data_IF_908911350093
#
_entry.id   IF_908911350093
#
_cell.length_a   1.000
_cell.length_b   1.000
_cell.length_c   1.000
_cell.angle_alpha   90.00
_cell.angle_beta   90.00
_cell.angle_gamma   90.00
#
_symmetry.space_group_name_H-M   'P 1'
#
loop_
_entity.id
_entity.type
_entity.pdbx_description
1 polymer ?
#
# COMPACT_ATOMS: atom_id res chain seq x y z
N UNK A 1 70.85 62.06 -32.12
CA UNK A 1 70.97 60.69 -31.06
C UNK A 1 69.87 59.85 -30.80
N UNK A 2 69.75 59.09 -31.13
CA UNK A 2 68.80 57.82 -30.34
C UNK A 2 67.04 57.64 -30.03
N UNK A 3 66.65 56.93 -30.87
CA UNK A 3 66.45 55.43 -30.29
C UNK A 3 65.53 55.65 -28.74
N UNK A 4 64.92 54.81 -28.83
CA UNK A 4 63.79 53.25 -28.99
C UNK A 4 62.98 53.25 -27.71
N UNK A 5 61.70 52.35 -28.68
CA UNK A 5 60.79 51.02 -28.21
C UNK A 5 60.81 50.85 -26.50
N UNK A 6 59.81 50.90 -25.88
CA UNK A 6 58.94 49.60 -25.48
C UNK A 6 59.45 48.87 -24.33
N UNK A 7 58.21 48.91 -23.60
CA UNK A 7 57.72 48.10 -23.25
C UNK A 7 56.59 48.34 -21.97
N UNK A 8 55.17 47.78 -21.85
CA UNK A 8 53.97 47.02 -21.16
C UNK A 8 54.67 46.77 -19.72
N UNK A 9 54.02 46.50 -18.25
CA UNK A 9 52.26 46.08 -18.49
C UNK A 9 51.27 45.83 -17.36
N UNK A 10 50.45 46.01 -17.12
CA UNK A 10 49.32 45.03 -16.37
C UNK A 10 49.03 46.04 -14.77
N UNK A 11 47.86 46.64 -14.97
CA UNK A 11 46.49 46.34 -13.63
C UNK A 11 45.64 46.78 -13.78
N UNK A 12 44.77 46.22 -13.82
CA UNK A 12 43.04 46.86 -13.44
C UNK A 12 42.09 45.59 -13.92
N UNK A 13 41.47 45.58 -12.90
CA UNK A 13 40.59 44.72 -12.30
C UNK A 13 38.79 44.95 -12.88
N UNK A 14 38.25 44.26 -13.34
CA UNK A 14 36.95 44.62 -14.22
C UNK A 14 35.86 43.74 -13.63
N UNK A 15 35.10 44.35 -12.50
CA UNK A 15 33.74 43.34 -12.15
C UNK A 15 32.64 43.24 -13.49
N UNK A 16 32.56 42.09 -13.35
CA UNK A 16 31.46 41.96 -14.82
C UNK A 16 30.02 41.17 -13.17
N UNK A 17 28.77 41.64 -13.80
CA UNK A 17 27.63 41.33 -13.34
C UNK A 17 27.22 40.31 -13.77
N UNK A 18 26.44 39.45 -12.69
CA UNK A 18 25.60 38.57 -12.91
C UNK A 18 24.37 38.34 -13.57
N UNK A 19 23.63 38.65 -14.79
CA UNK A 19 22.56 38.05 -15.53
C UNK A 19 22.40 37.13 -14.88
N UNK A 20 21.11 37.45 -14.41
CA UNK A 20 19.59 36.62 -13.86
C UNK A 20 19.14 35.56 -15.72
N UNK A 21 19.18 34.36 -16.06
CA UNK A 21 18.56 33.95 -17.02
C UNK A 21 17.37 33.32 -16.28
N UNK A 22 16.32 33.90 -16.60
CA UNK A 22 14.57 33.60 -16.48
C UNK A 22 14.61 32.21 -17.19
N UNK A 23 14.58 30.88 -16.86
CA UNK A 23 14.24 30.24 -17.64
C UNK A 23 12.59 29.72 -17.44
N UNK A 24 11.90 29.87 -18.48
CA UNK A 24 10.41 29.87 -18.75
C UNK A 24 10.45 27.95 -19.05
N UNK A 25 10.77 27.17 -17.84
CA UNK A 25 10.10 26.12 -17.99
C UNK A 25 8.57 26.03 -18.94
N UNK A 26 9.04 25.28 -20.17
CA UNK A 26 7.61 25.22 -20.82
C UNK A 26 7.21 23.95 -20.72
N UNK A 27 5.95 24.16 -19.93
CA UNK A 27 5.01 22.67 -19.46
C UNK A 27 4.68 22.48 -20.75
N UNK A 28 5.10 21.31 -21.48
CA UNK A 28 4.55 19.95 -22.50
C UNK A 28 3.47 19.35 -21.58
N UNK A 29 1.68 20.25 -21.87
CA UNK A 29 1.37 19.58 -20.71
C UNK A 29 0.57 18.37 -21.91
N UNK A 30 0.83 16.62 -21.51
CA UNK A 30 0.49 15.60 -22.21
C UNK A 30 -1.20 15.61 -21.72
N UNK A 31 -1.84 15.87 -22.05
CA UNK A 31 -3.37 15.38 -21.53
C UNK A 31 -3.68 14.02 -21.47
N UNK A 32 -3.59 13.26 -20.64
CA UNK A 32 -4.47 12.19 -20.40
C UNK A 32 -4.89 12.47 -18.66
N UNK A 33 -6.39 13.32 -19.01
CA UNK A 33 -6.79 12.77 -18.01
C UNK A 33 -7.89 11.71 -17.58
N UNK A 34 -6.85 10.43 -16.95
CA UNK A 34 -7.68 9.63 -16.52
C UNK A 34 -7.50 9.68 -14.80
N UNK A 35 -8.61 9.68 -14.73
CA UNK A 35 -8.91 9.31 -12.73
C UNK A 35 -8.60 8.00 -12.98
N UNK A 36 -7.46 7.87 -11.91
CA UNK A 36 -6.68 6.58 -11.88
C UNK A 36 -5.37 6.49 -12.27
N UNK A 37 -3.97 6.96 -13.07
CA UNK A 37 -2.55 7.11 -13.18
C UNK A 37 -1.82 7.70 -12.46
N UNK A 38 -1.19 8.46 -11.69
CA UNK A 38 -0.17 8.63 -11.20
C UNK A 38 0.30 10.02 -12.44
N UNK A 39 0.21 11.41 -12.17
CA UNK A 39 0.69 11.80 -12.85
C UNK A 39 2.26 12.46 -13.10
N UNK A 40 3.01 12.09 -14.40
CA UNK A 40 4.57 12.08 -14.68
C UNK A 40 4.62 13.30 -14.91
N UNK A 41 5.39 14.47 -15.09
CA UNK A 41 5.92 15.45 -14.85
C UNK A 41 7.29 15.52 -15.21
N UNK A 42 8.07 16.14 -16.48
CA UNK A 42 9.34 16.50 -17.09
C UNK A 42 10.34 16.61 -16.10
N UNK A 43 11.22 15.44 -15.24
CA UNK A 43 12.27 16.70 -14.26
C UNK A 43 13.80 16.05 -14.48
N UNK A 44 14.27 16.65 -15.65
CA UNK A 44 15.36 16.68 -16.27
C UNK A 44 15.68 15.35 -17.20
N UNK A 45 16.54 15.21 -17.69
CA UNK A 45 16.77 13.80 -18.63
C UNK A 45 16.95 12.53 -17.81
N UNK A 46 17.02 12.42 -16.67
CA UNK A 46 17.55 11.69 -15.51
C UNK A 46 16.45 11.25 -14.39
N UNK A 47 15.94 12.35 -14.15
CA UNK A 47 14.52 12.04 -12.88
C UNK A 47 13.16 11.54 -13.58
N UNK A 48 12.52 11.62 -13.32
CA UNK A 48 10.83 11.73 -13.16
C UNK A 48 9.69 11.89 -12.28
N UNK A 49 9.57 13.18 -12.02
CA UNK A 49 8.07 13.77 -10.76
C UNK A 49 7.30 12.61 -11.16
N UNK A 50 6.74 11.71 -9.91
CA UNK A 50 5.28 10.92 -9.65
C UNK A 50 5.02 11.47 -8.86
N UNK A 51 3.94 10.90 -8.73
CA UNK A 51 2.45 11.12 -7.98
C UNK A 51 2.78 9.86 -6.60
N UNK A 52 3.60 10.91 -5.56
CA UNK A 52 3.36 9.66 -3.91
C UNK A 52 2.10 9.70 -3.72
N UNK A 53 1.83 10.55 -3.50
CA UNK A 53 0.63 10.58 -2.67
C UNK A 53 -0.99 11.34 -3.08
N UNK A 54 -2.17 11.40 -2.68
CA UNK A 54 -3.26 12.33 -2.33
C UNK A 54 -3.76 12.72 -1.27
N UNK A 55 -3.92 14.00 -1.37
CA UNK A 55 -4.27 14.90 0.12
C UNK A 55 -5.11 15.31 0.17
N UNK A 56 -6.54 15.51 0.20
CA UNK A 56 -7.62 16.50 0.29
C UNK A 56 -7.33 17.46 1.22
N UNK A 57 -7.28 18.90 0.09
CA UNK A 57 -7.32 20.13 0.79
C UNK A 57 -8.79 20.28 1.56
N UNK A 58 -9.68 20.34 1.22
CA UNK A 58 -10.98 20.70 1.89
C UNK A 58 -11.63 19.30 2.22
N UNK A 59 -12.43 19.34 3.31
CA UNK A 59 -13.29 18.24 3.32
C UNK A 59 -14.51 18.43 2.67
N UNK A 60 -15.14 17.43 1.51
CA UNK A 60 -16.50 17.58 0.89
C UNK A 60 -15.91 17.15 -0.45
N UNK A 61 -17.59 16.33 -1.05
CA UNK A 61 -17.55 15.84 -2.03
C UNK A 61 -17.19 16.43 -3.48
N UNK A 62 -16.33 17.84 -3.73
CA UNK A 62 -15.52 18.58 -4.82
C UNK A 62 -14.62 18.59 -3.98
N UNK A 63 -13.71 18.15 -3.20
CA UNK A 63 -12.62 18.02 -2.60
C UNK A 63 -11.49 18.11 -3.83
N UNK A 64 -10.76 19.33 -4.06
CA UNK A 64 -9.38 19.33 -4.41
C UNK A 64 -8.64 18.54 -4.27
N UNK A 65 -7.43 17.81 -4.93
CA UNK A 65 -6.42 17.05 -3.96
C UNK A 65 -5.15 17.72 -4.03
N UNK A 66 -4.47 18.21 -3.11
CA UNK A 66 -3.18 18.14 -3.42
C UNK A 66 -2.38 16.94 -3.76
N UNK A 67 -1.76 16.76 -4.44
CA UNK A 67 -0.51 15.90 -4.91
C UNK A 67 0.85 16.30 -4.35
N UNK A 68 1.11 14.89 -3.21
CA UNK A 68 2.25 15.17 -3.32
C UNK A 68 3.24 14.43 -4.07
N UNK A 69 4.17 15.08 -4.62
CA UNK A 69 5.24 14.78 -5.75
C UNK A 69 6.28 14.56 -5.22
N UNK A 70 6.91 13.49 -5.73
CA UNK A 70 8.07 12.69 -5.77
C UNK A 70 8.89 12.52 -6.95
N UNK A 71 10.69 13.54 -6.75
CA UNK A 71 11.36 12.82 -8.38
C UNK A 71 12.29 11.59 -8.13
N UNK A 72 12.00 10.70 -9.13
CA UNK A 72 12.48 9.49 -8.61
C UNK A 72 13.51 9.61 -10.22
N UNK A 73 14.81 8.53 -10.05
CA UNK A 73 15.21 7.74 -11.63
C UNK A 73 14.41 7.24 -12.13
N UNK A 74 14.37 7.81 -13.96
CA UNK A 74 13.93 7.96 -14.49
C UNK A 74 14.00 6.57 -15.13
N UNK A 75 15.22 5.41 -14.90
CA UNK A 75 15.33 4.34 -15.44
C UNK A 75 14.85 3.19 -14.40
N UNK A 76 14.55 3.56 -12.95
CA UNK A 76 14.16 3.10 -11.91
C UNK A 76 12.50 2.79 -12.53
N UNK A 77 11.99 4.09 -12.52
CA UNK A 77 10.55 3.82 -13.06
C UNK A 77 10.25 3.65 -14.21
N UNK A 78 10.83 3.52 -15.22
CA UNK A 78 10.51 2.94 -16.53
C UNK A 78 10.60 0.65 -16.34
N UNK A 79 11.71 1.03 -15.10
CA UNK A 79 12.04 -1.15 -15.05
C UNK A 79 10.94 -1.16 -14.23
N UNK A 80 10.20 -0.33 -13.05
CA UNK A 80 9.44 -0.80 -12.36
C UNK A 80 7.80 -1.13 -12.98
N UNK A 81 7.64 0.01 -13.57
CA UNK A 81 6.47 -0.10 -14.47
C UNK A 81 6.37 -1.25 -15.42
N UNK A 82 7.33 -1.21 -16.21
CA UNK A 82 7.59 -3.07 -17.48
C UNK A 82 7.57 -4.19 -16.17
N UNK A 83 7.81 -4.07 -14.89
CA UNK A 83 7.56 -5.13 -14.25
C UNK A 83 6.36 -5.61 -14.14
N UNK A 84 5.98 -4.22 -13.23
CA UNK A 84 3.95 -4.03 -12.79
C UNK A 84 3.51 -4.92 -14.69
N UNK A 85 3.42 -4.66 -15.25
CA UNK A 85 3.48 -4.61 -16.60
C UNK A 85 3.34 -6.53 -16.96
N UNK A 86 4.19 -6.82 -16.85
CA UNK A 86 4.37 -7.95 -16.98
C UNK A 86 3.93 -8.63 -16.10
N UNK A 87 4.14 -8.61 -14.56
CA UNK A 87 3.53 -9.20 -13.41
C UNK A 87 2.24 -9.46 -13.76
N UNK A 88 1.47 -8.16 -13.76
CA UNK A 88 -0.38 -8.52 -14.33
C UNK A 88 -0.46 -8.82 -15.94
N UNK A 89 0.20 -9.17 -16.62
CA UNK A 89 0.00 -10.00 -17.91
C UNK A 89 0.19 -11.64 -17.61
N UNK A 90 1.23 -11.81 -17.14
CA UNK A 90 1.91 -13.32 -16.99
C UNK A 90 0.64 -14.14 -15.88
N UNK A 91 -0.12 -13.45 -15.02
CA UNK A 91 -1.24 -13.59 -13.94
C UNK A 91 -0.95 -14.66 -13.44
N UNK A 92 0.44 -14.79 -12.33
CA UNK A 92 0.73 -16.11 -12.09
C UNK A 92 -0.04 -16.81 -11.31
N UNK A 93 -0.60 -15.97 -10.59
CA UNK A 93 -1.61 -16.24 -9.11
C UNK A 93 -2.85 -16.77 -10.02
N UNK A 94 -2.81 -17.53 -11.10
CA UNK A 94 -3.99 -18.14 -11.76
C UNK A 94 -3.45 -20.13 -12.03
N UNK A 95 -2.12 -19.69 -11.18
CA UNK A 95 -1.22 -21.47 -11.81
C UNK A 95 -1.72 -21.78 -10.00
N UNK A 96 -2.33 -23.03 -9.94
CA UNK A 96 -2.92 -23.75 -8.54
C UNK A 96 -1.39 -24.22 -7.50
N UNK A 97 -0.38 -23.65 -7.80
CA UNK A 97 0.82 -24.27 -7.14
C UNK A 97 0.96 -22.74 -6.73
N UNK A 98 0.78 -21.51 -6.90
CA UNK A 98 0.96 -19.97 -6.65
C UNK A 98 0.09 -19.93 -6.05
N UNK A 99 0.83 -19.33 -4.49
CA UNK A 99 0.10 -18.95 -3.43
C UNK A 99 0.26 -17.30 -3.19
N UNK A 100 1.20 -16.43 -3.70
CA UNK A 100 1.63 -15.07 -3.33
C UNK A 100 2.55 -14.76 -5.19
N UNK A 101 2.40 -13.34 -5.54
CA UNK A 101 3.32 -12.90 -6.25
C UNK A 101 3.29 -11.21 -5.18
N UNK A 102 4.99 -11.13 -5.98
CA UNK A 102 4.95 -9.61 -5.39
C UNK A 102 5.81 -9.03 -6.74
N UNK A 103 5.57 -7.70 -6.99
CA UNK A 103 6.31 -6.89 -7.80
C UNK A 103 7.30 -5.83 -6.25
N UNK A 104 8.63 -6.42 -6.61
CA UNK A 104 9.80 -6.00 -5.86
C UNK A 104 10.46 -4.57 -6.29
N UNK A 105 10.59 -3.42 -6.44
CA UNK A 105 10.80 -2.46 -7.17
C UNK A 105 12.51 -2.06 -7.39
N UNK A 106 13.10 -2.56 -6.45
CA UNK A 106 14.65 -2.80 -5.44
C UNK A 106 14.55 -1.89 -5.20
N UNK A 107 16.36 -0.60 -5.08
CA UNK A 107 16.21 0.76 -4.48
C UNK A 107 16.46 1.47 -6.09
N UNK A 108 16.30 2.66 -5.99
CA UNK A 108 16.45 3.99 -6.85
C UNK A 108 18.05 3.26 -7.22
N UNK A 109 18.91 3.07 -6.19
CA UNK A 109 20.20 2.66 -7.38
C UNK A 109 20.69 1.69 -7.36
N UNK A 110 19.83 0.90 -7.63
CA UNK A 110 19.68 -0.74 -8.31
C UNK A 110 18.36 -0.74 -9.15
N UNK A 111 18.52 -0.11 -10.32
CA UNK A 111 16.97 -0.33 -11.03
C UNK A 111 16.62 -1.65 -11.45
N UNK A 112 16.96 -2.57 -10.98
CA UNK A 112 16.45 -4.28 -10.99
C UNK A 112 15.09 -5.02 -10.89
N UNK A 113 14.05 -4.26 -10.58
CA UNK A 113 13.29 -4.84 -10.42
C UNK A 113 13.14 -6.71 -10.27
N UNK A 114 12.61 -7.05 -9.58
CA UNK A 114 12.17 -8.78 -9.80
C UNK A 114 10.31 -9.03 -9.66
N UNK A 115 10.45 -9.86 -10.16
CA UNK A 115 8.92 -10.46 -9.55
C UNK A 115 8.81 -11.88 -8.42
N UNK A 116 8.79 -11.56 -7.59
CA UNK A 116 8.36 -12.71 -6.32
C UNK A 116 7.17 -13.86 -6.56
N UNK A 117 7.42 -15.23 -6.69
CA UNK A 117 6.44 -16.02 -6.65
C UNK A 117 6.60 -17.21 -5.68
N UNK A 118 5.51 -16.94 -5.00
CA UNK A 118 5.35 -18.17 -4.05
C UNK A 118 4.98 -18.80 -4.23
N UNK A 119 5.39 -20.22 -4.43
CA UNK A 119 4.64 -21.70 -4.59
C UNK A 119 4.88 -22.74 -3.68
N UNK A 120 3.64 -23.63 -3.53
CA UNK A 120 3.77 -24.08 -2.35
C UNK A 120 4.13 -25.18 -2.51
N UNK A 121 5.24 -25.61 -1.60
CA UNK A 121 5.81 -26.70 -1.55
C UNK A 121 5.29 -28.13 -1.53
N UNK A 122 5.26 -28.71 -3.05
CA UNK A 122 4.45 -29.99 -2.90
C UNK A 122 4.57 -31.30 -1.75
N UNK A 123 3.68 -31.14 -0.67
CA UNK A 123 3.68 -32.50 0.24
C UNK A 123 4.25 -33.85 -0.50
N UNK A 124 5.42 -34.22 -0.20
CA UNK A 124 5.70 -35.95 -0.07
C UNK A 124 5.26 -36.81 0.14
N UNK A 125 3.38 -36.97 -0.20
CA UNK A 125 2.74 -37.84 0.16
C UNK A 125 1.87 -38.64 0.11
N UNK A 126 2.18 -38.40 -1.74
CA UNK A 126 2.26 -39.20 -2.85
C UNK A 126 3.22 -39.64 -3.39
N UNK A 127 3.91 -41.01 -3.08
CA UNK A 127 5.00 -41.21 -3.35
C UNK A 127 4.94 -42.12 -4.97
N UNK A 128 4.10 -41.54 -6.02
CA UNK A 128 3.98 -42.14 -7.26
C UNK A 128 4.56 -40.71 -8.14
N UNK A 129 5.89 -40.65 -8.53
CA UNK A 129 6.53 -40.02 -9.72
C UNK A 129 6.29 -38.61 -9.97
N UNK A 130 7.06 -37.57 -9.59
CA UNK A 130 7.45 -36.34 -10.49
C UNK A 130 8.88 -36.94 -10.61
N UNK A 131 8.97 -37.11 -12.03
CA UNK A 131 9.86 -36.87 -12.49
C UNK A 131 11.27 -36.29 -12.48
N UNK A 132 12.26 -36.46 -12.63
CA UNK A 132 13.51 -35.37 -12.56
C UNK A 132 13.39 -34.60 -13.44
N UNK A 133 12.73 -33.59 -13.68
CA UNK A 133 12.33 -32.50 -14.96
C UNK A 133 11.14 -32.11 -14.78
N UNK A 134 10.72 -32.60 -14.02
CA UNK A 134 8.94 -31.97 -14.05
C UNK A 134 8.14 -31.39 -12.73
N UNK A 135 8.97 -30.16 -12.46
CA UNK A 135 9.11 -29.21 -11.90
C UNK A 135 8.45 -28.58 -13.37
N UNK A 136 7.20 -27.73 -13.12
CA UNK A 136 6.20 -26.53 -13.87
C UNK A 136 6.88 -25.58 -13.89
N UNK A 137 8.18 -24.97 -14.69
CA UNK A 137 8.98 -24.30 -14.45
C UNK A 137 8.35 -22.77 -14.77
N UNK A 138 8.21 -21.90 -13.42
CA UNK A 138 8.29 -20.66 -13.56
C UNK A 138 10.11 -20.28 -14.40
N UNK A 139 10.27 -19.51 -15.36
CA UNK A 139 10.74 -19.23 -15.80
C UNK A 139 11.93 -18.35 -15.01
N UNK A 140 12.81 -18.50 -15.19
CA UNK A 140 14.16 -17.14 -14.38
C UNK A 140 13.84 -15.77 -14.48
N UNK A 141 13.58 -15.62 -15.94
CA UNK A 141 13.06 -14.14 -16.11
C UNK A 141 11.78 -13.92 -17.51
N UNK A 142 11.36 -13.28 -17.08
CA UNK A 142 9.95 -12.73 -18.31
C UNK A 142 9.91 -11.44 -18.79
N UNK A 143 10.11 -11.29 -19.72
CA UNK A 143 10.35 -10.05 -20.47
C UNK A 143 11.42 -8.68 -20.37
N UNK A 144 12.80 -9.86 -19.64
CA UNK A 144 13.45 -9.59 -19.03
C UNK A 144 13.57 -8.84 -17.84
N UNK A 145 12.51 -9.25 -16.97
CA UNK A 145 12.28 -9.34 -15.75
C UNK A 145 12.89 -10.42 -15.04
N UNK A 146 13.33 -10.36 -13.87
CA UNK A 146 13.99 -11.37 -13.06
C UNK A 146 12.55 -12.24 -12.40
N UNK A 147 12.49 -13.46 -12.17
CA UNK A 147 11.48 -14.43 -11.21
C UNK A 147 11.91 -14.63 -10.45
N UNK A 148 11.73 -14.27 -8.96
CA UNK A 148 12.19 -15.00 -7.81
C UNK A 148 11.52 -16.03 -7.35
N UNK A 149 11.72 -17.28 -7.19
CA UNK A 149 11.17 -18.46 -6.59
C UNK A 149 11.22 -18.70 -4.99
N UNK A 150 9.98 -18.76 -4.35
CA UNK A 150 9.97 -18.62 -2.84
C UNK A 150 9.48 -19.60 -2.69
N UNK A 151 9.86 -21.61 -2.23
CA UNK A 151 8.89 -22.14 -1.65
C UNK A 151 8.45 -21.95 -0.26
N UNK A 152 7.08 -22.30 -0.17
CA UNK A 152 6.49 -22.21 1.03
C UNK A 152 5.98 -23.53 1.28
N UNK A 153 6.01 -23.42 2.93
CA UNK A 153 5.68 -24.81 3.25
C UNK A 153 4.19 -25.04 4.11
N UNK A 154 3.34 -25.84 3.25
CA UNK A 154 2.00 -25.78 4.15
C UNK A 154 2.14 -26.37 5.30
N UNK A 155 1.87 -25.37 6.61
CA UNK A 155 1.27 -26.43 7.95
C UNK A 155 0.14 -26.14 8.34
N UNK A 156 -0.18 -27.36 8.41
CA UNK A 156 -1.28 -27.70 9.14
C UNK A 156 -1.65 -27.66 10.40
N UNK A 157 -1.62 -26.64 10.84
CA UNK A 157 -1.68 -25.87 12.30
C UNK A 157 -3.22 -24.94 12.31
N UNK A 158 -4.30 -25.68 12.12
CA UNK A 158 -5.82 -24.86 12.49
C UNK A 158 -6.13 -24.40 13.72
N UNK A 159 -4.98 -24.81 14.69
CA UNK A 159 -5.57 -24.51 16.53
C UNK A 159 -4.55 -23.28 16.45
N UNK A 160 -4.25 -22.38 16.26
CA UNK A 160 -4.28 -20.87 16.86
C UNK A 160 -5.30 -20.29 16.75
N UNK A 161 -6.00 -20.41 18.23
CA UNK A 161 -7.25 -19.89 18.41
C UNK A 161 -7.32 -18.44 18.47
N UNK A 162 -7.66 -17.11 18.04
CA UNK A 162 -7.24 -16.19 18.49
C UNK A 162 -7.34 -15.90 20.16
N UNK A 163 -6.15 -15.82 20.63
CA UNK A 163 -6.04 -15.42 21.91
C UNK A 163 -5.33 -13.93 21.86
N UNK A 164 -6.37 -12.77 21.81
CA UNK A 164 -6.08 -11.67 21.86
C UNK A 164 -5.91 -11.26 23.69
N UNK A 165 -4.86 -11.71 23.60
CA UNK A 165 -3.68 -12.14 25.09
C UNK A 165 -3.29 -10.50 25.75
N UNK A 166 -3.26 -9.24 24.82
CA UNK A 166 -3.31 -7.76 24.92
C UNK A 166 -4.03 -6.95 23.57
N UNK A 167 -5.17 -6.83 23.97
CA UNK A 167 -6.19 -6.59 23.25
C UNK A 167 -5.77 -4.41 23.40
N UNK A 168 -5.31 -3.61 22.82
CA UNK A 168 -5.05 -2.41 23.06
C UNK A 168 -6.63 -1.64 21.83
N UNK A 169 -6.92 -0.93 22.64
CA UNK A 169 -8.26 -0.18 21.83
C UNK A 169 -9.64 -0.66 22.71
N UNK A 170 -9.69 -1.73 23.41
CA UNK A 170 -10.96 -2.20 23.59
C UNK A 170 -12.06 -1.68 24.88
N UNK A 171 -12.90 -1.31 24.44
CA UNK A 171 -14.31 -0.21 25.04
C UNK A 171 -15.15 0.54 24.84
N UNK A 172 -16.20 1.32 25.56
CA UNK A 172 -16.80 1.97 24.69
C UNK A 172 -16.26 3.63 24.12
N UNK A 173 -16.33 4.03 22.97
CA UNK A 173 -15.38 4.86 22.77
C UNK A 173 -16.60 6.01 22.45
N UNK A 174 -17.74 6.27 23.45
CA UNK A 174 -18.46 6.78 22.79
C UNK A 174 -19.40 6.95 21.10
N UNK A 175 -20.20 8.34 20.77
CA UNK A 175 -20.23 8.20 19.72
C UNK A 175 -19.28 8.59 18.51
N UNK A 176 -17.73 8.38 18.47
CA UNK A 176 -17.32 9.01 17.68
C UNK A 176 -15.87 8.37 17.55
N UNK A 177 -15.73 6.60 17.87
CA UNK A 177 -14.83 5.79 17.53
C UNK A 177 -13.78 6.19 17.22
N UNK A 178 -12.43 6.57 17.28
CA UNK A 178 -10.79 6.65 16.62
C UNK A 178 -10.84 5.47 15.82
N UNK A 179 -9.99 5.73 14.75
CA UNK A 179 -9.49 4.44 14.24
C UNK A 179 -8.02 3.69 15.22
N UNK A 180 -8.21 2.24 14.58
CA UNK A 180 -7.50 1.72 15.74
C UNK A 180 -7.81 0.96 16.62
N UNK A 181 -9.29 1.11 16.77
CA UNK A 181 -10.39 0.30 18.05
C UNK A 181 -10.77 -0.65 18.08
N UNK A 182 -10.98 -1.57 18.55
CA UNK A 182 -12.19 -3.02 18.53
C UNK A 182 -13.74 -2.79 18.02
N UNK A 183 -13.86 -3.34 16.76
CA UNK A 183 -15.49 -3.33 15.83
C UNK A 183 -15.34 -4.84 15.95
N UNK A 184 -16.88 -5.20 15.51
CA UNK A 184 -17.35 -6.36 15.28
C UNK A 184 -18.40 -6.20 14.27
N UNK A 185 -18.07 -7.46 13.45
CA UNK A 185 -19.18 -7.95 12.57
C UNK A 185 -20.15 -9.22 12.84
N UNK A 186 -19.52 -10.00 12.27
CA UNK A 186 -19.95 -11.65 12.44
C UNK A 186 -18.36 -12.00 13.98
N UNK A 187 -17.19 -11.29 13.26
CA UNK A 187 -15.93 -11.74 14.28
C UNK A 187 -15.43 -10.52 14.51
N UNK A 188 -14.86 -9.94 15.51
CA UNK A 188 -13.88 -9.11 16.29
C UNK A 188 -12.87 -8.73 14.78
N UNK A 189 -12.65 -7.39 15.33
CA UNK A 189 -11.17 -6.72 14.01
C UNK A 189 -11.38 -5.81 14.35
N UNK A 190 -10.27 -4.50 13.53
CA UNK A 190 -10.34 -3.29 13.97
C UNK A 190 -10.81 -2.42 13.03
N UNK A 191 -11.26 -1.05 13.98
CA UNK A 191 -11.97 0.12 12.90
C UNK A 191 -10.74 0.51 12.00
N UNK A 192 -10.88 0.66 10.74
CA UNK A 192 -10.07 1.68 10.02
C UNK A 192 -10.39 3.31 10.95
N UNK A 193 -9.63 4.21 10.28
CA UNK A 193 -9.94 5.35 9.60
C UNK A 193 -11.15 5.24 8.70
N UNK A 194 -11.57 6.49 8.84
CA UNK A 194 -12.79 6.40 7.62
C UNK A 194 -12.60 6.94 6.19
N UNK A 195 -13.37 5.88 5.85
CA UNK A 195 -13.10 6.35 4.10
C UNK A 195 -13.98 7.57 3.83
N UNK A 196 -13.66 7.77 3.06
CA UNK A 196 -14.32 9.05 2.40
C UNK A 196 -14.68 9.03 0.59
N UNK A 197 -15.79 9.23 0.70
CA UNK A 197 -16.22 8.96 -0.90
C UNK A 197 -17.35 10.59 -1.74
N UNK A 198 -17.54 10.96 -1.99
CA UNK A 198 -18.05 11.89 -2.35
C UNK A 198 -18.51 13.25 -0.95
N UNK A 199 -17.57 13.12 -0.63
CA UNK A 199 -17.38 14.32 0.92
C UNK A 199 -17.85 13.82 2.13
N UNK A 200 -18.37 11.98 1.74
CA UNK A 200 -19.26 11.24 2.75
C UNK A 200 -18.38 10.68 3.52
N UNK A 201 -18.18 10.51 5.32
CA UNK A 201 -17.85 9.61 5.94
C UNK A 201 -17.84 8.41 6.08
N UNK A 202 -17.85 7.33 5.95
CA UNK A 202 -17.87 6.13 6.25
C UNK A 202 -16.71 5.37 7.45
N UNK A 203 -17.76 4.67 8.07
CA UNK A 203 -16.73 3.62 8.87
C UNK A 203 -16.06 2.49 8.44
N UNK A 204 -15.15 1.68 7.97
CA UNK A 204 -14.51 0.83 7.43
C UNK A 204 -13.68 -0.13 8.05
N UNK A 205 -14.15 -0.95 7.60
CA UNK A 205 -13.09 -2.37 8.06
C UNK A 205 -12.76 -3.31 6.90
N UNK A 206 -12.14 -4.65 7.68
CA UNK A 206 -11.99 -5.55 6.42
C UNK A 206 -13.25 -6.32 5.98
N UNK A 207 -13.08 -7.20 4.61
CA UNK A 207 -14.83 -7.27 4.64
C UNK A 207 -15.08 -9.06 5.27
N UNK A 208 -13.51 -9.85 5.71
CA UNK A 208 -13.96 -11.29 6.00
C UNK A 208 -14.55 -11.29 7.79
N UNK A 209 -14.40 -10.06 8.44
CA UNK A 209 -15.07 -9.81 9.49
C UNK A 209 -16.70 -10.17 9.70
N UNK A 210 -17.04 -10.23 8.42
CA UNK A 210 -18.18 -10.48 8.54
C UNK A 210 -18.78 -12.42 8.53
N UNK A 211 -17.42 -12.83 7.77
CA UNK A 211 -17.84 -13.63 8.06
C UNK A 211 -17.71 -14.52 6.64
N UNK A 212 -17.96 -15.86 6.29
CA UNK A 212 -18.56 -16.15 4.60
C UNK A 212 -19.41 -16.06 4.24
N UNK A 213 -20.88 -15.41 4.44
CA UNK A 213 -21.51 -14.68 4.16
C UNK A 213 -21.61 -13.78 3.35
N UNK A 214 -22.53 -13.58 2.15
CA UNK A 214 -22.36 -12.30 1.41
C UNK A 214 -23.15 -11.14 2.23
N UNK A 215 -22.02 -10.27 2.54
CA UNK A 215 -22.11 -8.77 2.91
C UNK A 215 -23.50 -8.15 2.32
N UNK A 216 -24.54 -8.27 2.83
CA UNK A 216 -25.52 -7.53 2.66
C UNK A 216 -26.14 -5.96 3.32
N UNK A 217 -27.09 -5.27 2.77
CA UNK A 217 -27.59 -4.31 3.23
C UNK A 217 -27.95 -4.29 4.44
N UNK A 218 -27.94 -5.99 5.24
CA UNK A 218 -28.86 -6.04 6.22
C UNK A 218 -27.44 -6.31 7.51
N UNK A 219 -26.20 -6.24 7.50
CA UNK A 219 -24.99 -6.70 7.81
C UNK A 219 -24.60 -5.54 8.80
N UNK A 220 -23.98 -5.28 10.09
CA UNK A 220 -23.75 -4.04 10.87
C UNK A 220 -22.64 -4.35 11.37
N UNK A 221 -21.86 -2.95 11.66
CA UNK A 221 -20.89 -2.96 12.16
C UNK A 221 -20.97 -2.45 13.87
N UNK A 222 -20.24 -3.17 14.80
CA UNK A 222 -20.51 -2.93 16.07
C UNK A 222 -19.36 -2.19 16.69
N UNK A 223 -19.14 -1.81 17.82
CA UNK A 223 -18.19 -1.64 18.85
C UNK A 223 -18.30 -2.49 19.54
N UNK A 224 -17.32 -2.75 20.23
CA UNK A 224 -16.66 -3.72 21.53
C UNK A 224 -17.84 -4.14 22.35
N UNK A 225 -18.58 -3.27 22.41
CA UNK A 225 -19.81 -2.84 23.55
C UNK A 225 -21.00 -3.88 23.22
N UNK A 226 -21.31 -3.72 21.83
CA UNK A 226 -22.14 -4.37 21.01
C UNK A 226 -23.40 -3.13 20.53
N UNK A 227 -22.72 -2.30 20.29
CA UNK A 227 -23.42 -1.00 19.90
C UNK A 227 -23.22 -0.80 18.39
N UNK A 228 -24.75 -0.86 17.65
CA UNK A 228 -24.74 -0.80 16.14
C UNK A 228 -23.87 0.63 15.74
N UNK A 229 -22.41 0.74 15.29
CA UNK A 229 -22.08 2.42 14.65
C UNK A 229 -22.27 2.43 13.59
N UNK A 230 -22.30 1.68 12.81
CA UNK A 230 -22.56 1.53 11.16
C UNK A 230 -23.46 0.17 10.24
N UNK A 231 -23.80 0.35 9.33
CA UNK A 231 -24.46 -0.60 8.23
C UNK A 231 -23.90 -0.68 7.06
N UNK A 232 -23.62 -1.84 6.71
CA UNK A 232 -22.77 -1.93 6.23
C UNK A 232 -23.61 -1.50 4.14
N UNK A 233 -22.96 -0.32 3.91
CA UNK A 233 -23.79 0.05 1.77
C UNK A 233 -22.87 -0.47 1.12
N UNK A 234 -21.44 -0.48 1.11
CA UNK A 234 -20.10 -0.93 0.15
C UNK A 234 -19.24 -1.52 0.86
N UNK A 235 -19.04 -3.10 -0.06
CA UNK A 235 -17.69 -4.00 0.15
C UNK A 235 -17.43 -4.99 -0.83
N UNK A 236 -15.86 -5.58 -0.97
CA UNK A 236 -15.94 -6.45 -1.88
C UNK A 236 -15.26 -7.32 -0.97
N UNK A 237 -14.96 -8.64 -1.13
CA UNK A 237 -14.89 -9.66 -1.23
C UNK A 237 -13.23 -10.48 -1.35
N UNK A 238 -12.79 -10.17 -2.76
CA UNK A 238 -11.84 -10.28 -2.70
C UNK A 238 -10.80 -8.60 -2.91
N UNK A 239 -11.49 -7.75 -2.75
CA UNK A 239 -10.01 -6.80 -2.37
C UNK A 239 -10.50 -6.10 -0.21
N UNK A 240 -11.04 -7.13 0.09
CA UNK A 240 -11.38 -7.61 1.58
C UNK A 240 -11.22 -6.39 2.09
N UNK A 241 -12.33 -5.34 1.77
CA UNK A 241 -12.81 -3.97 2.73
C UNK A 241 -13.92 -3.54 2.42
N UNK A 242 -14.86 -2.87 3.32
CA UNK A 242 -16.34 -2.59 3.72
C UNK A 242 -16.36 -1.19 4.05
N UNK A 243 -17.36 -0.66 3.47
CA UNK A 243 -17.66 0.61 3.79
C UNK A 243 -19.15 0.99 4.75
N UNK A 244 -19.05 1.32 5.65
CA UNK A 244 -20.62 1.54 6.46
C UNK A 244 -21.24 2.66 6.72
N UNK A 245 -22.67 3.05 5.93
CA UNK A 245 -23.14 3.81 6.72
C UNK A 245 -23.23 4.20 8.30
N UNK A 246 -22.53 5.82 8.34
CA UNK A 246 -23.14 6.20 10.28
C UNK A 246 -24.78 5.32 10.90
N UNK A 247 -24.43 5.06 11.95
CA UNK A 247 -25.56 4.53 12.56
C UNK A 247 -25.82 4.87 14.24
N UNK A 248 -27.38 4.97 14.47
CA UNK A 248 -27.53 5.33 15.54
C UNK A 248 -27.19 6.31 16.37
N UNK A 249 -26.27 7.53 15.62
CA UNK A 249 -25.98 8.76 16.14
C UNK A 249 -24.62 8.77 16.37
N UNK A 250 -23.78 7.33 15.56
CA UNK A 250 -22.33 7.02 15.47
C UNK A 250 -21.81 8.32 14.15
N UNK A 251 -20.58 8.85 14.73
CA UNK A 251 -19.82 9.29 13.34
C UNK A 251 -18.44 8.68 13.43
N UNK A 252 -17.98 8.58 11.85
CA UNK A 252 -16.49 8.21 11.67
C UNK A 252 -15.56 9.76 12.44
N UNK A 253 -14.68 9.57 12.69
CA UNK A 253 -13.73 10.55 12.67
C UNK A 253 -12.15 10.24 12.28
N UNK A 254 -11.24 11.30 11.98
CA UNK A 254 -9.89 10.64 11.21
C UNK A 254 -9.00 10.67 12.14
N UNK A 255 -9.17 10.22 13.73
CA UNK A 255 -7.98 10.42 14.55
C UNK A 255 -8.03 8.96 14.93
N UNK A 256 -6.83 8.29 15.65
CA UNK A 256 -6.22 7.28 15.34
C UNK A 256 -6.03 7.09 16.86
N UNK A 257 -6.58 5.90 17.32
CA UNK A 257 -6.46 5.63 19.19
C UNK A 257 -5.13 5.97 19.41
N UNK A 258 -5.09 6.44 20.91
CA UNK A 258 -3.87 6.27 21.33
C UNK A 258 -2.57 7.61 20.63
N UNK A 259 -3.16 8.00 19.88
CA UNK A 259 -2.61 9.50 18.94
C UNK A 259 -2.86 10.56 19.17
N UNK A 260 -2.03 11.12 18.67
CA UNK A 260 -2.71 12.66 18.00
C UNK A 260 -2.90 12.97 16.52
N UNK A 261 -2.75 11.55 15.95
CA UNK A 261 -3.00 11.68 14.43
C UNK A 261 -4.24 11.45 13.81
N UNK A 262 -4.03 11.88 12.49
CA UNK A 262 -5.56 11.62 11.94
C UNK A 262 -4.57 11.18 10.36
N UNK A 263 -5.50 10.45 9.90
CA UNK A 263 -5.38 10.06 8.43
C UNK A 263 -6.20 11.03 7.59
N UNK A 264 -5.25 11.61 6.37
CA UNK A 264 -5.06 12.19 5.45
C UNK A 264 -5.03 12.43 3.98
N UNK A 265 -5.73 11.12 3.59
CA UNK A 265 -4.89 11.23 2.06
C UNK A 265 -4.20 9.78 1.93
N UNK A 266 -4.09 9.56 0.80
CA UNK A 266 -3.67 8.17 0.70
C UNK A 266 -2.38 8.38 0.11
N UNK A 267 -1.38 7.15 -0.15
CA UNK A 267 -0.36 6.90 -0.91
C UNK A 267 -1.19 6.58 -2.36
N UNK A 268 -0.25 6.83 -3.39
CA UNK A 268 -0.22 6.20 -4.69
C UNK A 268 0.28 4.31 -4.62
N UNK A 269 -0.56 3.75 -5.95
CA UNK A 269 0.70 2.68 -6.26
C UNK A 269 2.23 2.80 -6.57
N UNK A 270 2.46 3.93 -7.54
CA UNK A 270 3.88 4.69 -7.35
C UNK A 270 4.37 5.19 -6.04
N UNK A 271 3.44 6.09 -4.97
CA UNK A 271 4.21 5.87 -3.99
C UNK A 271 4.71 5.01 -2.75
N UNK A 272 3.83 3.72 -3.46
CA UNK A 272 4.08 2.76 -2.35
C UNK A 272 5.29 2.00 -3.08
N UNK A 273 5.27 1.86 -4.66
CA UNK A 273 6.49 1.65 -5.12
C UNK A 273 8.13 2.54 -4.93
N UNK A 274 7.74 3.48 -4.69
CA UNK A 274 9.10 4.31 -4.08
C UNK A 274 9.26 4.30 -2.73
N UNK A 275 8.19 3.86 -1.58
CA UNK A 275 8.30 3.44 -0.31
C UNK A 275 9.15 2.38 -0.08
N UNK A 276 8.82 1.33 -0.82
CA UNK A 276 9.36 0.20 -0.94
C UNK A 276 11.15 0.43 -1.61
N UNK A 277 11.40 0.71 -2.59
CA UNK A 277 12.48 1.45 -3.09
C UNK A 277 13.29 2.33 -2.27
N UNK A 278 12.49 3.46 -0.94
CA UNK A 278 13.88 3.62 0.03
C UNK A 278 14.00 2.86 0.75
N UNK A 279 13.39 1.55 1.03
CA UNK A 279 13.31 0.89 2.46
C UNK A 279 12.46 1.75 3.29
N UNK A 280 11.38 2.31 3.03
CA UNK A 280 10.46 2.90 3.96
C UNK A 280 9.90 2.45 4.96
N UNK A 281 9.51 2.25 6.25
CA UNK A 281 8.90 1.86 6.91
C UNK A 281 7.06 2.43 7.22
N UNK A 282 6.22 1.77 7.21
CA UNK A 282 4.91 1.93 7.68
C UNK A 282 4.32 1.45 8.59
N UNK A 283 3.83 2.26 9.42
CA UNK A 283 3.03 1.97 10.77
C UNK A 283 1.37 1.66 10.82
N UNK A 284 1.15 0.57 11.61
CA UNK A 284 0.00 0.10 11.78
C UNK A 284 -1.02 0.88 13.26
N UNK A 285 -2.03 0.68 13.29
CA UNK A 285 -2.40 0.72 14.67
C UNK A 285 -3.60 0.27 14.98
N UNK A 286 -3.48 -0.99 15.51
CA UNK A 286 -4.88 -2.18 15.88
C UNK A 286 -4.81 -2.74 16.87
N UNK A 287 -5.97 -3.75 16.95
CA UNK A 287 -6.45 -4.00 18.19
C UNK A 287 -5.24 -4.96 18.96
N UNK A 288 -4.76 -5.88 17.63
CA UNK A 288 -4.47 -7.45 18.31
C UNK A 288 -3.04 -6.87 18.81
N UNK A 289 -2.18 -6.52 18.01
CA UNK A 289 -0.25 -6.30 18.39
C UNK A 289 -0.60 -4.19 18.71
N UNK A 290 -1.70 -3.70 19.09
CA UNK A 290 -1.14 -2.17 19.26
C UNK A 290 -0.78 -1.52 17.98
N UNK A 291 0.26 -0.63 18.14
CA UNK A 291 1.47 -0.27 17.09
C UNK A 291 2.47 -1.00 16.80
N UNK A 292 2.40 -1.35 15.47
CA UNK A 292 3.54 -1.70 15.09
C UNK A 292 3.94 -1.47 13.74
N UNK A 293 5.48 -1.57 13.35
CA UNK A 293 5.66 -0.16 11.60
C UNK A 293 6.63 -1.76 11.24
N UNK A 294 7.14 -1.68 10.07
CA UNK A 294 8.06 -2.69 9.40
C UNK A 294 8.43 -2.13 7.84
N UNK A 295 9.04 -1.82 7.18
CA UNK A 295 9.52 -1.49 5.91
C UNK A 295 8.44 -2.50 4.68
N UNK A 296 8.61 -1.74 4.06
CA UNK A 296 7.46 -1.76 2.98
C UNK A 296 8.14 -2.86 1.74
N UNK A 297 7.52 -3.81 1.42
CA UNK A 297 8.44 -4.96 0.23
C UNK A 297 8.26 -4.68 -1.51
N UNK A 298 6.31 -4.27 -1.72
CA UNK A 298 6.10 -3.63 -2.80
C UNK A 298 4.42 -4.40 -3.00
N UNK A 299 4.07 -4.55 -4.01
CA UNK A 299 2.48 -4.67 -4.15
C UNK A 299 2.47 -5.69 -4.91
N UNK A 300 1.67 -6.74 -4.71
CA UNK A 300 1.27 -8.04 -5.77
C UNK A 300 -0.11 -8.59 -5.47
N UNK A 301 -0.44 -10.01 -5.40
CA UNK A 301 -1.70 -10.43 -5.15
C UNK A 301 -1.19 -11.70 -4.48
N UNK A 302 -2.29 -11.75 -3.31
CA UNK A 302 -1.89 -13.28 -2.61
C UNK A 302 -3.26 -14.27 -2.72
N UNK A 303 -2.97 -15.24 -2.74
CA UNK A 303 -4.13 -16.37 -3.20
C UNK A 303 -4.27 -17.51 -1.57
N UNK A 304 -5.49 -17.20 -1.44
CA UNK A 304 -6.00 -17.96 0.02
C UNK A 304 -6.68 -19.22 -0.37
N UNK A 305 -6.76 -20.09 0.40
CA UNK A 305 -7.06 -21.68 -0.31
C UNK A 305 -7.02 -21.83 -1.25
N UNK A 306 -6.35 -21.34 -2.45
CA UNK A 306 -6.84 -21.56 -3.57
C UNK A 306 -7.54 -20.88 -4.82
N UNK A 307 -8.70 -20.59 -3.96
CA UNK A 307 -9.93 -20.02 -4.12
C UNK A 307 -10.16 -18.39 -4.11
N UNK A 308 -9.59 -17.84 -3.17
CA UNK A 308 -9.76 -16.68 -2.89
C UNK A 308 -8.20 -15.39 -3.25
N UNK A 309 -8.20 -14.59 -4.66
CA UNK A 309 -7.51 -13.99 -4.80
C UNK A 309 -7.83 -13.00 -4.54
N UNK A 310 -6.42 -12.24 -3.76
CA UNK A 310 -6.96 -10.90 -3.68
C UNK A 310 -5.68 -9.92 -4.27
N UNK A 311 -6.15 -8.94 -4.82
CA UNK A 311 -4.88 -8.32 -5.88
C UNK A 311 -4.85 -6.68 -5.30
N UNK A 312 -3.71 -6.41 -5.87
CA UNK A 312 -3.21 -5.31 -4.84
C UNK A 312 -2.75 -4.84 -3.78
N UNK A 313 -2.61 -6.09 -3.00
CA UNK A 313 -2.04 -6.16 -1.59
C UNK A 313 -0.74 -5.61 -1.77
N UNK A 314 -0.76 -4.72 -0.89
CA UNK A 314 0.83 -4.09 -0.10
C UNK A 314 1.28 -5.22 0.68
N UNK A 315 2.90 -5.29 1.25
CA UNK A 315 3.38 -6.01 1.89
C UNK A 315 4.22 -5.16 2.52
N UNK A 316 4.68 -5.58 4.10
CA UNK A 316 5.34 -4.87 4.71
C UNK A 316 5.97 -5.98 6.22
N UNK A 317 6.83 -5.62 7.19
CA UNK A 317 7.64 -5.79 7.95
C UNK A 317 7.55 -7.11 8.20
N UNK A 318 7.24 -7.91 9.35
CA UNK A 318 7.24 -9.42 9.45
C UNK A 318 6.40 -10.02 10.17
N UNK A 319 6.18 -11.66 10.63
CA UNK A 319 5.22 -12.32 11.63
C UNK A 319 5.01 -11.24 12.72
N UNK A 320 5.51 -10.45 13.23
CA UNK A 320 5.10 -9.57 14.25
C UNK A 320 5.13 -8.69 14.30
N UNK A 321 4.51 -8.30 12.58
CA UNK A 321 3.87 -6.97 12.63
C UNK A 321 2.43 -6.99 11.93
N UNK A 322 1.56 -7.70 12.30
CA UNK A 322 0.05 -8.09 12.48
C UNK A 322 -0.51 -9.49 12.93
N UNK A 323 -1.47 -9.32 13.74
CA UNK A 323 -1.45 -10.89 14.57
C UNK A 323 -3.30 -10.88 14.15
N UNK A 324 -4.04 -11.84 14.77
CA UNK A 324 -5.70 -11.95 14.58
C UNK A 324 -6.21 -10.56 15.38
N UNK A 325 -7.34 -9.75 14.63
CA UNK A 325 -7.90 -9.19 15.73
C UNK A 325 -7.45 -7.42 14.73
N UNK A 326 -6.14 -7.36 14.67
CA UNK A 326 -5.52 -6.50 13.82
C UNK A 326 -6.08 -5.65 12.20
N UNK A 327 -7.01 -6.83 11.54
CA UNK A 327 -7.84 -7.00 10.93
C UNK A 327 -8.81 -5.82 10.56
N UNK A 328 -8.60 -5.03 9.32
CA UNK A 328 -8.96 -3.87 9.40
C UNK A 328 -8.45 -2.69 9.77
N UNK A 329 -7.45 -2.75 10.21
CA UNK A 329 -6.57 -1.60 10.55
C UNK A 329 -6.22 -1.13 9.92
N UNK A 330 -5.78 0.31 10.09
CA UNK A 330 -5.05 1.52 9.01
C UNK A 330 -3.10 1.24 9.24
N UNK A 331 -2.87 0.86 8.03
CA UNK A 331 -1.62 1.06 8.09
C UNK A 331 -1.26 2.43 7.15
N UNK A 332 -0.49 3.50 7.72
CA UNK A 332 0.19 4.45 7.41
C UNK A 332 1.30 4.82 7.45
N UNK A 333 1.93 6.20 7.02
CA UNK A 333 2.85 6.89 7.23
C UNK A 333 3.05 8.34 7.35
N UNK A 334 3.77 8.60 8.36
CA UNK A 334 3.92 10.41 8.44
C UNK A 334 4.11 10.96 7.39
N UNK A 335 3.26 12.29 7.16
CA UNK A 335 3.60 13.41 6.39
C UNK A 335 4.07 14.42 6.48
N UNK A 336 2.67 15.08 7.33
CA UNK A 336 2.67 17.03 7.90
C UNK A 336 2.77 16.47 9.47
N UNK A 337 2.99 17.07 10.46
CA UNK A 337 2.68 17.53 12.15
C UNK A 337 1.42 16.43 11.84
N UNK A 338 0.41 16.79 12.00
CA UNK A 338 -0.46 15.34 13.03
C UNK A 338 -1.03 14.72 11.78
N UNK A 339 -0.57 14.88 10.71
CA UNK A 339 -1.41 14.30 9.56
C UNK A 339 -0.28 13.13 8.99
N UNK A 340 -1.12 11.94 8.71
CA UNK A 340 -0.53 10.70 8.20
C UNK A 340 -1.08 10.51 7.06
N UNK A 341 -0.70 9.55 6.23
CA UNK A 341 -1.41 9.20 4.95
C UNK A 341 -1.63 7.62 5.02
N UNK A 342 -2.81 7.33 4.75
CA UNK A 342 -2.72 5.63 4.46
C UNK A 342 -2.17 5.01 3.53
N UNK A 343 -1.97 3.48 3.72
CA UNK A 343 -1.11 3.10 2.60
C UNK A 343 -1.85 1.84 2.40
N UNK A 344 -2.26 1.36 3.45
CA UNK A 344 -2.80 -0.24 3.26
C UNK A 344 -4.39 -0.63 4.43
N UNK A 345 -4.94 -0.47 4.15
CA UNK A 345 -6.18 -1.94 5.13
C UNK A 345 -5.81 -3.06 5.22
N UNK A 346 -5.27 -3.48 6.53
CA UNK A 346 -4.58 -4.71 6.76
C UNK A 346 -5.40 -5.97 6.80
N UNK A 347 -5.15 -6.53 5.93
CA UNK A 347 -6.10 -7.99 5.45
C UNK A 347 -5.56 -9.32 6.51
N UNK A 348 -4.20 -9.25 7.02
CA UNK A 348 -3.88 -9.94 7.75
C UNK A 348 -2.51 -10.19 7.74
N UNK A 349 -1.88 -11.73 7.73
CA UNK A 349 -0.32 -12.08 7.88
C UNK A 349 -0.40 -12.99 7.37
N UNK A 350 0.80 -13.40 6.46
CA UNK A 350 0.59 -15.16 5.09
C UNK A 350 0.69 -15.71 6.10
N UNK A 351 -0.40 -16.31 6.33
CA UNK A 351 -0.79 -17.94 7.07
C UNK A 351 -2.21 -18.46 6.60
N UNK A 352 -2.46 -19.80 6.18
CA UNK A 352 -1.77 -20.85 6.96
C UNK A 352 -0.43 -21.51 6.59
N UNK A 353 0.02 -20.99 5.08
CA UNK A 353 1.23 -20.97 4.52
C UNK A 353 2.34 -20.52 5.37
N UNK A 354 3.08 -21.17 5.72
CA UNK A 354 4.80 -20.60 6.16
C UNK A 354 5.22 -19.71 4.45
N UNK A 355 4.92 -18.25 4.45
CA UNK A 355 5.32 -17.91 3.21
C UNK A 355 6.20 -17.29 2.68
N UNK A 356 7.77 -18.37 3.18
CA UNK A 356 9.05 -17.70 2.92
C UNK A 356 9.54 -16.73 3.33
N UNK A 357 8.81 -16.38 4.45
CA UNK A 357 8.72 -14.94 5.07
C UNK A 357 7.57 -14.45 5.63
N UNK A 358 6.70 -14.28 6.74
CA UNK A 358 5.80 -13.51 7.39
C UNK A 358 5.96 -12.54 7.15
N UNK A 359 4.86 -11.81 6.35
CA UNK A 359 5.08 -10.49 6.22
C UNK A 359 3.29 -10.28 6.59
N UNK A 360 2.98 -8.76 7.02
CA UNK A 360 1.73 -8.25 7.20
C UNK A 360 1.66 -7.79 6.02
N UNK A 361 -0.19 -7.93 5.45
CA UNK A 361 -0.16 -7.71 4.31
C UNK A 361 -1.79 -6.91 4.00
N UNK A 362 -1.85 -6.09 3.04
CA UNK A 362 -3.12 -5.63 3.50
C UNK A 362 -3.72 -4.77 1.88
N UNK A 363 -4.92 -4.46 1.84
CA UNK A 363 -5.36 -3.96 0.22
C UNK A 363 -4.59 -2.65 0.11
N UNK A 364 -4.52 -2.10 -0.58
CA UNK A 364 -3.16 -0.81 -0.64
C UNK A 364 -4.49 -0.17 -1.38
N UNK A 365 -4.09 1.63 -0.24
CA UNK A 365 -5.42 2.43 -0.44
C UNK A 365 -5.49 2.96 -1.52
N UNK A 366 -4.26 2.76 -2.53
CA UNK A 366 -4.83 3.33 -4.30
C UNK A 366 -5.59 2.48 -4.62
N UNK A 367 -5.83 1.25 -4.30
CA UNK A 367 -6.58 0.13 -4.78
C UNK A 367 -7.73 0.77 -4.64
N UNK A 368 -8.09 0.54 -3.57
CA UNK A 368 -9.53 1.31 -3.15
C UNK A 368 -9.87 2.07 -3.39
N UNK A 369 -9.23 3.59 -3.66
CA UNK A 369 -9.44 4.50 -3.90
C UNK A 369 -9.75 4.56 -5.77
N UNK A 370 -9.03 3.92 -6.18
CA UNK A 370 -9.14 3.97 -8.30
C UNK A 370 -10.13 3.00 -8.27
N UNK A 371 -10.62 1.80 -7.52
CA UNK A 371 -11.69 0.66 -7.96
C UNK A 371 -12.91 1.29 -7.73
N UNK A 372 -13.17 2.17 -6.16
CA UNK A 372 -14.31 2.09 -5.80
C UNK A 372 -14.43 3.53 -5.21
N UNK A 373 -13.43 4.43 -5.27
CA UNK A 373 -13.34 5.84 -5.27
C UNK A 373 -13.30 6.10 -3.32
N UNK A 374 -12.99 5.20 -3.10
CA UNK A 374 -13.21 5.82 -1.48
C UNK A 374 -11.81 6.63 -1.38
N UNK A 375 -11.39 7.56 -1.02
CA UNK A 375 -10.33 7.81 -0.22
C UNK A 375 -10.23 7.51 1.53
N UNK A 376 -8.90 8.13 1.80
CA UNK A 376 -8.95 8.46 3.45
C UNK A 376 -9.18 9.79 3.31
#
# INVERSE_FOLDING_TARGET
MSDDRSEDKVEKGKSTRSGRRTFLKTVAIGSSIAFGAGHVSAATDEEVTITEARVPMESGADAEYEVVEKDVPKDWHEAVTHATEVHDREKFYQRDDVVATLVNPDTFDNAEPSIEVEVKESGSSSRDSISPGDERSLPDSIGGVPVEKKKVEETSDPSITPSIQSACGTGDYGSTPPGGVECSGSSPGTLSSPLVKDGTMYFATCWHIFGSSPVDDSAELSQSDGNTIGKVTDGDSTDDFVACEPANGHTPTRELYGTNYKIWGNYTKSGVQALAADNKSITKQGVGTCETSGEVRGVGTNVFDGSTTRHEQVRWGSSSTLEDGDSGAVAYRHHQDDKVLAVAMCGGVTSPYNLGGRYAFGTGAYHINQEYGYGW
#
